data_IF_903014520628
#
_entry.id   IF_903014520628
#
_cell.length_a   1.000
_cell.length_b   1.000
_cell.length_c   1.000
_cell.angle_alpha   90.00
_cell.angle_beta   90.00
_cell.angle_gamma   90.00
#
_symmetry.space_group_name_H-M   'P 1'
#
loop_
_entity.id
_entity.type
_entity.pdbx_description
1 polymer ?
#
# COMPACT_ATOMS: atom_id res chain seq x y z
N UNK A 1 10.73 8.64 -17.34
CA UNK A 1 10.22 10.40 -17.57
C UNK A 1 10.50 10.99 -16.35
N UNK A 2 10.04 11.92 -16.31
CA UNK A 2 10.75 13.10 -15.30
C UNK A 2 9.43 12.44 -14.05
N UNK A 3 8.98 12.43 -14.11
CA UNK A 3 8.31 11.91 -13.07
C UNK A 3 8.31 10.79 -12.03
N UNK A 4 8.87 9.93 -12.60
CA UNK A 4 9.52 8.68 -11.94
C UNK A 4 10.78 9.00 -10.81
N UNK A 5 11.03 9.98 -10.98
CA UNK A 5 12.32 10.77 -10.55
C UNK A 5 12.31 11.77 -9.07
N UNK A 6 11.04 12.16 -9.07
CA UNK A 6 10.40 13.11 -8.50
C UNK A 6 9.34 12.47 -7.47
N UNK A 7 9.40 12.37 -5.71
CA UNK A 7 8.50 11.81 -4.52
C UNK A 7 7.45 12.45 -4.70
N UNK A 8 6.17 12.20 -5.11
CA UNK A 8 5.19 12.57 -4.80
C UNK A 8 4.96 13.37 -3.24
N UNK A 9 4.32 14.30 -3.26
CA UNK A 9 4.51 15.59 -2.06
C UNK A 9 3.04 15.32 -1.56
N UNK A 10 2.38 14.31 -1.02
CA UNK A 10 1.30 14.21 -0.53
C UNK A 10 0.89 14.53 1.10
N UNK A 11 0.51 15.22 1.40
CA UNK A 11 0.53 15.62 2.94
C UNK A 11 -0.14 14.02 3.79
N UNK A 12 -1.43 13.34 3.15
CA UNK A 12 -1.29 12.59 4.01
C UNK A 12 0.13 11.35 4.18
N UNK A 13 1.00 11.74 3.42
CA UNK A 13 2.45 10.61 3.63
C UNK A 13 2.95 10.80 5.20
N UNK A 14 2.86 12.13 5.59
CA UNK A 14 3.13 12.16 7.25
C UNK A 14 2.27 11.14 8.40
N UNK A 15 0.76 11.38 7.71
CA UNK A 15 0.06 10.46 8.50
C UNK A 15 0.03 9.22 8.20
N UNK A 16 0.79 8.54 7.03
CA UNK A 16 0.92 7.28 6.83
C UNK A 16 1.84 6.88 7.63
N UNK A 17 3.15 7.33 7.79
CA UNK A 17 4.17 7.37 8.82
C UNK A 17 3.95 7.61 10.38
N UNK A 18 3.49 8.70 10.60
CA UNK A 18 3.49 8.70 11.85
C UNK A 18 2.39 7.27 12.31
N UNK A 19 1.56 7.14 11.75
CA UNK A 19 0.59 6.22 12.17
C UNK A 19 1.61 4.63 12.01
N UNK A 20 2.51 4.56 11.44
CA UNK A 20 3.23 3.14 11.45
C UNK A 20 4.02 3.28 12.67
N UNK A 21 4.61 4.42 13.09
CA UNK A 21 5.64 4.73 14.10
C UNK A 21 4.29 4.53 15.41
N UNK A 22 3.65 5.20 15.49
CA UNK A 22 2.35 4.90 16.33
C UNK A 22 2.27 3.77 17.05
N UNK A 23 1.81 2.59 15.83
CA UNK A 23 1.54 1.43 15.74
C UNK A 23 2.64 0.59 16.64
N UNK A 24 4.12 0.89 15.58
CA UNK A 24 4.93 -0.44 15.84
C UNK A 24 6.21 0.10 16.47
N UNK A 25 6.67 1.30 17.15
CA UNK A 25 7.50 1.85 17.38
C UNK A 25 8.76 1.98 16.44
N UNK A 26 8.75 2.10 15.44
CA UNK A 26 9.63 2.55 13.99
C UNK A 26 9.39 3.10 12.65
N UNK A 27 10.46 3.75 12.67
CA UNK A 27 10.49 4.34 11.75
C UNK A 27 10.77 4.30 10.45
N UNK A 28 9.78 4.35 9.58
CA UNK A 28 9.70 3.63 8.13
C UNK A 28 10.79 4.41 7.11
N UNK A 29 10.74 5.44 7.35
CA UNK A 29 11.69 6.38 6.60
C UNK A 29 11.17 7.96 6.49
N UNK A 30 11.49 8.65 5.35
CA UNK A 30 10.97 10.11 5.04
C UNK A 30 10.50 9.76 3.77
N UNK A 31 9.13 11.07 3.66
CA UNK A 31 8.80 10.51 2.03
C UNK A 31 9.75 10.84 0.99
N UNK A 32 10.70 10.94 0.84
CA UNK A 32 12.08 11.05 -0.02
C UNK A 32 12.66 9.45 -0.52
N UNK A 33 12.81 9.10 1.41
CA UNK A 33 13.93 7.99 1.00
C UNK A 33 12.65 6.81 0.73
N UNK A 34 11.30 6.75 1.36
CA UNK A 34 10.18 6.12 0.32
C UNK A 34 10.26 5.81 -0.89
N UNK A 35 10.34 6.76 -1.27
CA UNK A 35 9.67 7.05 -3.40
C UNK A 35 11.06 5.81 -3.87
N UNK A 36 12.29 5.86 -3.73
CA UNK A 36 12.88 4.86 -3.90
C UNK A 36 13.42 3.28 -3.33
N UNK A 37 12.49 3.02 -2.18
CA UNK A 37 12.72 2.59 -1.32
C UNK A 37 12.71 0.97 -1.99
N UNK A 38 14.22 -0.12 -1.18
CA UNK A 38 14.47 -1.62 -2.32
C UNK A 38 12.88 -2.28 -1.72
N UNK A 39 11.71 -1.90 -0.74
CA UNK A 39 10.40 -2.44 -0.88
C UNK A 39 9.36 -1.86 -1.31
N UNK A 40 8.35 -2.35 -1.07
CA UNK A 40 7.02 -2.01 -1.53
C UNK A 40 6.09 -0.91 -0.64
N UNK A 41 5.51 -0.03 -1.01
CA UNK A 41 4.50 0.72 0.00
C UNK A 41 3.92 1.45 -1.21
N UNK A 42 2.41 1.26 -0.60
CA UNK A 42 1.03 1.89 -1.06
C UNK A 42 0.20 1.97 0.19
N UNK A 43 -0.62 2.73 -0.41
CA UNK A 43 -1.87 2.88 0.02
C UNK A 43 -3.04 3.38 -0.58
N UNK A 44 -4.03 3.05 0.06
CA UNK A 44 -5.63 3.47 -0.64
C UNK A 44 -6.25 4.72 0.16
N UNK A 45 -7.38 4.74 0.03
CA UNK A 45 -8.51 5.80 0.90
C UNK A 45 -9.30 5.26 1.33
N UNK A 46 -10.29 6.06 1.71
CA UNK A 46 -11.53 5.67 2.17
C UNK A 46 -12.43 5.62 1.85
N UNK A 47 -12.40 5.71 0.01
CA UNK A 47 -13.68 5.90 -1.03
C UNK A 47 -13.99 4.45 -1.00
N UNK A 48 -15.40 4.63 -1.47
CA UNK A 48 -16.44 3.11 -1.69
C UNK A 48 -16.22 3.03 -3.26
N UNK A 49 -15.68 1.99 -4.15
CA UNK A 49 -14.21 1.30 -3.51
C UNK A 49 -13.26 2.44 -3.12
N UNK A 50 -12.45 1.57 -1.99
CA UNK A 50 -11.42 2.60 -1.84
C UNK A 50 -10.11 2.27 -2.96
N UNK A 51 -9.42 3.89 -3.52
CA UNK A 51 -8.78 3.65 -4.88
C UNK A 51 -7.36 4.60 -4.16
N UNK A 52 -6.35 3.96 -4.53
CA UNK A 52 -4.92 4.31 -4.58
C UNK A 52 -4.79 5.70 -4.36
N UNK A 53 -4.07 6.25 -3.34
CA UNK A 53 -3.15 8.03 -3.36
C UNK A 53 -2.04 7.51 -3.74
N UNK A 54 -1.12 6.42 -3.08
CA UNK A 54 0.05 6.42 -3.30
C UNK A 54 0.87 5.19 -3.86
N UNK A 55 1.55 5.13 -4.70
CA UNK A 55 2.49 3.86 -4.86
C UNK A 55 4.17 4.19 -4.85
N UNK A 56 4.97 3.49 -4.05
CA UNK A 56 6.47 3.98 -4.30
C UNK A 56 6.82 2.92 -5.73
N UNK A 57 8.27 3.88 -6.36
CA UNK A 57 8.64 3.35 -7.43
C UNK A 57 8.57 1.53 -7.25
N UNK A 58 8.84 0.86 -6.00
CA UNK A 58 8.60 -0.32 -6.14
C UNK A 58 7.55 -1.32 -6.71
N UNK A 59 6.61 -0.71 -5.60
CA UNK A 59 5.48 -0.97 -5.93
C UNK A 59 5.11 -0.37 -7.43
N UNK A 60 5.13 0.11 -7.79
CA UNK A 60 4.68 0.55 -9.26
C UNK A 60 5.71 -0.35 -10.24
N UNK A 61 6.54 -1.05 -10.25
CA UNK A 61 6.90 -2.03 -10.85
C UNK A 61 6.58 -3.21 -10.64
N UNK A 62 6.24 -3.67 -9.62
CA UNK A 62 5.52 -4.53 -9.71
C UNK A 62 3.85 -5.22 -10.02
N UNK A 63 3.18 -3.70 -9.53
CA UNK A 63 2.03 -3.87 -10.64
C UNK A 63 2.46 -3.26 -11.96
N UNK A 64 3.17 -2.49 -13.01
CA UNK A 64 3.58 -2.27 -14.09
C UNK A 64 2.88 -1.41 -14.49
N UNK A 65 2.73 -0.17 -13.34
CA UNK A 65 1.69 1.04 -13.47
C UNK A 65 2.55 2.05 -13.43
N UNK A 66 2.91 3.31 -13.85
CA UNK A 66 2.51 4.65 -13.90
C UNK A 66 2.34 5.18 -12.18
N UNK A 67 2.82 5.86 -11.91
CA UNK A 67 1.63 6.24 -10.37
C UNK A 67 0.62 6.91 -10.97
N UNK A 68 0.68 7.75 -12.43
CA UNK A 68 -0.86 7.86 -12.40
C UNK A 68 -2.02 7.40 -12.94
N UNK A 69 -1.49 5.99 -13.05
CA UNK A 69 -2.11 4.66 -13.50
C UNK A 69 -2.94 4.09 -11.90
N UNK A 70 -2.11 4.16 -11.33
CA UNK A 70 -1.95 3.78 -9.75
C UNK A 70 -2.75 4.50 -8.96
N UNK A 71 -2.68 5.51 -9.18
CA UNK A 71 -3.55 6.48 -8.21
C UNK A 71 -5.07 6.37 -9.12
N UNK A 72 -5.22 6.31 -9.63
CA UNK A 72 -6.81 5.77 -10.35
C UNK A 72 -7.49 4.51 -10.23
N UNK A 73 -6.86 4.14 -10.12
CA UNK A 73 -7.11 2.69 -9.85
C UNK A 73 -7.75 1.99 -8.48
N UNK A 74 -8.93 1.30 -8.46
CA UNK A 74 -9.09 1.02 -7.19
C UNK A 74 -8.54 -0.01 -6.72
N UNK A 75 -8.15 -0.28 -5.47
CA UNK A 75 -6.98 -0.97 -4.39
C UNK A 75 -7.43 -2.67 -4.62
N UNK A 76 -9.19 -3.09 -4.60
CA UNK A 76 -9.39 -4.11 -5.03
C UNK A 76 -8.95 -5.08 -6.23
N UNK A 77 -8.34 -4.03 -7.15
CA UNK A 77 -7.98 -4.78 -8.56
C UNK A 77 -6.40 -4.91 -8.77
N UNK A 78 -5.99 -4.96 -7.58
CA UNK A 78 -4.57 -5.72 -7.58
C UNK A 78 -4.75 -7.03 -7.30
N UNK A 79 -6.04 -7.48 -6.78
CA UNK A 79 -6.08 -8.59 -6.48
C UNK A 79 -7.08 -9.72 -7.53
N UNK A 80 -6.79 -10.83 -7.87
CA UNK A 80 -7.76 -11.30 -9.28
C UNK A 80 -8.86 -11.54 -8.35
N UNK A 81 -10.30 -11.50 -8.96
CA UNK A 81 -11.18 -11.97 -8.12
C UNK A 81 -12.02 -12.62 -7.15
N UNK A 82 -11.03 -13.90 -7.37
CA UNK A 82 -11.43 -15.02 -6.43
C UNK A 82 -10.73 -14.60 -5.09
N UNK A 83 -9.71 -13.48 -5.43
CA UNK A 83 -8.65 -13.55 -3.93
C UNK A 83 -9.28 -11.89 -3.37
N UNK A 84 -10.27 -11.23 -4.09
CA UNK A 84 -10.76 -10.50 -3.87
C UNK A 84 -12.13 -10.21 -2.31
N UNK A 85 -12.33 -11.46 -1.92
CA UNK A 85 -13.15 -11.62 -0.75
C UNK A 85 -11.79 -11.92 0.51
N UNK A 86 -11.40 -12.45 0.58
CA UNK A 86 -10.31 -12.67 1.53
C UNK A 86 -9.57 -11.61 1.63
N UNK A 87 -9.20 -10.79 0.28
CA UNK A 87 -8.57 -9.22 0.72
C UNK A 87 -9.25 -8.56 1.32
N UNK A 88 -10.62 -8.18 1.49
CA UNK A 88 -11.86 -7.99 1.84
C UNK A 88 -11.76 -8.01 3.31
N UNK A 89 -11.37 -9.67 3.91
CA UNK A 89 -11.76 -9.73 5.06
C UNK A 89 -10.32 -9.46 6.03
N UNK A 90 -9.25 -9.46 5.28
CA UNK A 90 -7.68 -8.84 6.18
C UNK A 90 -8.27 -6.98 6.19
N UNK A 91 -8.78 -6.59 5.18
CA UNK A 91 -8.76 -5.12 5.29
C UNK A 91 -9.49 -4.68 6.27
N UNK A 92 -10.81 -5.62 6.78
CA UNK A 92 -11.72 -5.47 7.71
C UNK A 92 -11.09 -5.57 9.26
N UNK A 93 -10.14 -6.62 9.08
CA UNK A 93 -9.73 -7.14 10.61
C UNK A 93 -8.68 -5.78 10.82
N UNK A 94 -7.92 -5.74 9.79
CA UNK A 94 -6.87 -4.33 10.04
C UNK A 94 -8.01 -3.21 10.58
N UNK A 95 -9.10 -2.99 9.99
CA UNK A 95 -9.49 -1.57 10.01
C UNK A 95 -10.03 -1.29 11.58
N UNK A 96 -10.21 -2.64 12.12
CA UNK A 96 -10.81 -3.14 13.59
C UNK A 96 -9.39 -2.87 14.40
N UNK A 97 -8.83 -3.74 14.21
CA UNK A 97 -7.82 -4.05 14.74
C UNK A 97 -6.45 -2.63 14.80
N UNK A 98 -6.48 -1.94 13.93
CA UNK A 98 -5.13 -0.98 13.79
C UNK A 98 -4.20 -1.52 12.45
N UNK A 99 -3.55 -2.54 12.77
CA UNK A 99 -2.25 -3.61 12.26
C UNK A 99 -2.85 -5.16 12.26
N UNK A 100 -1.46 -5.32 11.67
CA UNK A 100 -1.54 -6.62 10.96
C UNK A 100 -0.09 -7.18 10.43
N UNK A 101 0.62 -7.59 10.98
CA UNK A 101 1.97 -8.47 10.23
C UNK A 101 2.13 -9.53 9.74
N UNK A 102 3.16 -10.10 9.18
CA UNK A 102 3.15 -10.96 8.56
C UNK A 102 2.16 -11.41 7.71
N UNK A 103 1.58 -10.44 6.68
CA UNK A 103 0.26 -11.10 5.87
C UNK A 103 0.89 -11.57 4.53
N UNK A 104 0.34 -12.48 4.20
CA UNK A 104 1.04 -13.54 2.61
C UNK A 104 -0.29 -13.06 2.07
N UNK A 105 -0.07 -12.89 0.55
CA UNK A 105 -1.09 -12.71 -0.30
C UNK A 105 -0.68 -12.43 -1.50
N UNK A 106 -1.92 -13.53 -2.80
CA UNK A 106 -1.01 -13.65 -4.16
C UNK A 106 -1.99 -11.91 -4.86
N UNK A 107 -1.05 -11.42 -5.58
CA UNK A 107 -1.78 -9.93 -6.03
C UNK A 107 -1.30 -10.09 -7.55
N UNK A 108 -1.92 -9.73 -8.22
CA UNK A 108 -1.68 -9.58 -9.83
C UNK A 108 -1.09 -8.45 -10.91
N UNK A 109 -0.79 -8.36 -11.52
CA UNK A 109 -0.38 -6.86 -12.44
C UNK A 109 -1.23 -6.66 -13.20
N UNK A 110 -0.98 -5.45 -13.69
CA UNK A 110 -1.40 -5.42 -15.50
C UNK A 110 -1.60 -6.53 -16.20
N UNK A 111 -0.02 -6.57 -16.46
CA UNK A 111 0.07 -7.53 -17.23
C UNK A 111 -0.84 -9.16 -17.52
N UNK A 112 -0.96 -9.32 -16.24
CA UNK A 112 -1.38 -10.69 -15.53
C UNK A 112 -0.14 -10.93 -15.27
N UNK A 113 0.78 -10.86 -14.76
CA UNK A 113 1.62 -11.58 -13.81
C UNK A 113 1.42 -11.20 -12.68
N UNK A 114 0.95 -12.79 -11.76
CA UNK A 114 1.07 -13.02 -10.65
C UNK A 114 1.85 -13.03 -9.84
N UNK A 115 1.87 -12.92 -8.49
CA UNK A 115 2.90 -12.73 -7.09
C UNK A 115 2.41 -12.82 -6.03
N UNK A 116 3.05 -13.92 -5.27
CA UNK A 116 2.81 -13.89 -4.26
C UNK A 116 3.53 -12.76 -3.13
N UNK A 117 2.85 -12.03 -2.39
CA UNK A 117 3.25 -10.78 -1.41
C UNK A 117 3.53 -11.73 -0.11
N UNK A 118 5.18 -11.23 0.53
CA UNK A 118 5.08 -12.11 1.86
C UNK A 118 5.61 -10.89 3.28
N UNK A 119 5.28 -11.38 4.22
CA UNK A 119 5.46 -11.30 5.36
C UNK A 119 5.40 -9.09 5.26
N UNK A 120 3.85 -9.03 4.41
CA UNK A 120 3.32 -7.67 4.40
C UNK A 120 2.72 -7.13 5.69
N UNK A 121 2.95 -6.15 6.25
CA UNK A 121 2.23 -4.97 7.46
C UNK A 121 1.34 -4.34 6.58
N UNK A 122 0.33 -4.72 7.49
CA UNK A 122 -0.72 -3.60 6.69
C UNK A 122 -1.50 -2.82 7.94
N UNK A 123 -1.84 -1.39 7.79
CA UNK A 123 -2.01 -0.68 8.97
C UNK A 123 -2.84 0.30 8.29
N UNK A 124 -3.80 0.84 9.53
CA UNK A 124 -4.63 2.24 9.62
C UNK A 124 -3.68 3.37 9.24
N UNK A 125 -4.03 4.11 8.80
CA UNK A 125 -3.58 5.67 8.32
C UNK A 125 -4.70 6.61 8.73
N UNK A 126 -4.17 7.26 9.89
CA UNK A 126 -5.32 8.16 10.73
C UNK A 126 -4.40 9.57 10.77
N UNK A 127 -5.91 10.80 10.72
CA UNK A 127 -5.18 11.70 10.67
C UNK A 127 -4.73 12.50 12.35
N UNK A 128 -3.93 13.78 12.50
CA UNK A 128 -4.06 14.03 13.93
C UNK A 128 -5.22 14.11 15.02
N UNK A 129 -6.22 13.59 14.27
CA UNK A 129 -7.44 13.61 14.97
C UNK A 129 -7.78 12.72 15.11
N UNK A 130 -6.93 11.56 14.93
CA UNK A 130 -7.69 9.88 15.09
C UNK A 130 -8.42 9.73 13.78
N UNK A 131 -9.02 10.55 12.95
CA UNK A 131 -9.44 9.75 12.32
C UNK A 131 -8.98 8.51 10.83
N UNK A 132 -9.97 7.41 10.50
CA UNK A 132 -9.52 6.86 9.70
C UNK A 132 -9.31 7.77 7.83
N UNK A 133 -8.12 7.75 7.72
CA UNK A 133 -8.14 8.39 6.41
C UNK A 133 -7.98 7.55 5.28
N UNK A 134 -7.39 6.41 5.78
CA UNK A 134 -6.99 5.21 4.64
C UNK A 134 -6.43 4.08 5.13
N UNK A 135 -5.78 3.14 4.44
CA UNK A 135 -5.06 2.17 4.89
C UNK A 135 -3.57 1.59 4.24
N UNK A 136 -3.00 1.32 4.83
CA UNK A 136 -1.59 1.14 3.74
C UNK A 136 -1.09 -0.07 4.11
N UNK A 137 0.13 -0.70 3.19
CA UNK A 137 0.48 -1.72 3.09
C UNK A 137 2.50 -1.51 2.71
N UNK A 138 3.09 -2.44 3.25
CA UNK A 138 4.64 -2.08 2.90
C UNK A 138 5.18 -3.67 2.64
N UNK A 139 5.92 -4.40 2.18
CA UNK A 139 6.08 -5.36 1.95
C UNK A 139 7.92 -5.69 1.10
N UNK A 140 8.73 -6.60 2.01
CA UNK A 140 9.91 -6.23 1.04
C UNK A 140 10.31 -7.55 0.57
N UNK A 141 8.94 -8.47 0.77
CA UNK A 141 9.85 -10.24 -0.23
C UNK A 141 8.30 -10.49 -0.68
N UNK A 142 8.73 -11.14 -1.97
CA UNK A 142 7.78 -11.37 -2.77
C UNK A 142 8.33 -12.61 -3.98
N UNK A 143 7.33 -13.26 -4.25
CA UNK A 143 7.96 -14.43 -4.98
C UNK A 143 7.19 -14.68 -6.32
N UNK A 144 7.24 -14.49 -7.40
CA UNK A 144 6.61 -14.22 -9.09
C UNK A 144 6.06 -16.16 -9.08
N UNK A 145 4.76 -15.75 -9.96
CA UNK A 145 4.06 -17.19 -9.53
C UNK A 145 3.76 -17.79 -10.80
#
# INVERSE_FOLDING_TARGET
>A
MAESKVAPRDPRLLALLSSYERLTGESLGTPESLWGAPFALLSHGTEDPPVFWYGNQTALGLWERSFEEFTRMPSRETAEPDGREVRERLLAQVREHGITRQYTGVRISKTGRRFLIENATVWNVTDDDGRLIGQAATFASWTYL
#
